data_IF_364391287815
#
_entry.id   IF_364391287815
#
_cell.length_a   1.000
_cell.length_b   1.000
_cell.length_c   1.000
_cell.angle_alpha   90.00
_cell.angle_beta   90.00
_cell.angle_gamma   90.00
#
_symmetry.space_group_name_H-M   'P 1'
#
loop_
_entity.id
_entity.type
_entity.pdbx_description
1 polymer ?
#
# COMPACT_ATOMS: atom_id res chain seq x y z
N UNK A 1 0.22 -17.36 13.59
CA UNK A 1 -1.72 -17.45 13.29
C UNK A 1 -1.89 -18.99 12.68
N UNK A 2 -1.78 -20.16 12.79
CA UNK A 2 -1.62 -21.40 12.32
C UNK A 2 -2.52 -22.32 13.51
N UNK A 3 -2.61 -21.00 14.88
CA UNK A 3 -3.23 -21.74 16.00
C UNK A 3 -4.71 -22.05 16.32
N UNK A 4 -5.42 -22.83 16.24
CA UNK A 4 -6.86 -22.79 16.83
C UNK A 4 -7.62 -23.70 16.34
N UNK A 5 -8.83 -23.77 15.82
CA UNK A 5 -9.55 -25.22 15.44
C UNK A 5 -9.79 -23.94 14.24
N UNK A 6 -9.95 -25.29 13.16
CA UNK A 6 -10.06 -25.16 11.98
C UNK A 6 -11.80 -24.84 11.91
N UNK A 7 -12.76 -24.09 11.35
CA UNK A 7 -13.89 -23.12 11.16
C UNK A 7 -14.69 -24.51 10.85
N UNK A 8 -15.90 -24.65 11.61
CA UNK A 8 -16.90 -25.90 10.24
C UNK A 8 -17.39 -25.62 9.61
N UNK A 9 -18.00 -24.15 9.00
CA UNK A 9 -18.38 -23.23 7.70
C UNK A 9 -17.53 -22.40 6.97
N UNK A 10 -16.59 -22.82 6.44
CA UNK A 10 -15.40 -22.11 5.84
C UNK A 10 -16.53 -20.56 4.69
N UNK A 11 -17.46 -21.12 4.17
CA UNK A 11 -18.53 -20.20 3.59
C UNK A 11 -18.61 -18.76 4.30
N UNK A 12 -18.98 -18.93 5.67
CA UNK A 12 -18.89 -17.74 6.15
C UNK A 12 -17.83 -16.89 6.44
N UNK A 13 -16.50 -17.89 6.16
CA UNK A 13 -15.36 -16.28 6.64
C UNK A 13 -15.37 -16.33 4.78
N UNK A 14 -15.43 -16.95 4.09
CA UNK A 14 -14.86 -16.77 2.40
C UNK A 14 -15.92 -15.68 1.57
N UNK A 15 -17.25 -15.55 2.19
CA UNK A 15 -18.31 -14.39 2.03
C UNK A 15 -17.92 -12.83 2.29
N UNK A 16 -17.58 -12.90 3.88
CA UNK A 16 -17.19 -11.68 4.65
C UNK A 16 -15.69 -11.54 3.96
N UNK A 17 -15.05 -11.96 3.78
CA UNK A 17 -13.59 -11.47 3.37
C UNK A 17 -14.15 -11.10 1.94
N UNK A 18 -15.05 -11.70 0.90
CA UNK A 18 -15.03 -11.15 -0.16
C UNK A 18 -15.70 -9.31 -0.62
N UNK A 19 -16.83 -9.10 0.71
CA UNK A 19 -17.24 -8.12 0.54
C UNK A 19 -16.24 -7.19 1.05
N UNK A 20 -15.93 -7.48 2.60
CA UNK A 20 -14.47 -6.65 2.74
C UNK A 20 -13.48 -6.30 1.54
N UNK A 21 -13.19 -6.78 0.94
CA UNK A 21 -12.51 -7.10 -0.64
C UNK A 21 -12.99 -5.79 -1.21
N UNK A 22 -14.18 -5.99 -1.40
CA UNK A 22 -15.14 -4.66 -2.07
C UNK A 22 -14.86 -3.64 -1.53
N UNK A 23 -15.17 -3.63 -0.55
CA UNK A 23 -14.83 -2.36 0.82
C UNK A 23 -13.79 -1.47 0.65
N UNK A 24 -12.71 -2.28 0.17
CA UNK A 24 -11.01 -1.65 0.46
C UNK A 24 -10.86 -0.64 -0.94
N UNK A 25 -11.93 -0.47 -1.91
CA UNK A 25 -12.00 0.42 -3.10
C UNK A 25 -12.62 1.69 -2.41
N UNK A 26 -12.98 1.68 -1.05
CA UNK A 26 -13.29 3.04 -0.88
C UNK A 26 -13.26 3.30 0.68
N UNK A 27 -12.76 2.09 1.15
CA UNK A 27 -12.23 2.08 2.71
C UNK A 27 -10.65 1.98 2.62
N UNK A 28 -9.46 2.92 2.18
CA UNK A 28 -8.03 2.59 1.97
C UNK A 28 -7.74 1.84 3.58
N UNK A 29 -8.23 2.44 4.46
CA UNK A 29 -7.76 2.26 5.63
C UNK A 29 -8.27 0.66 6.26
N UNK A 30 -8.45 0.06 5.75
CA UNK A 30 -8.69 -1.68 5.83
C UNK A 30 -8.36 -2.08 5.10
N UNK A 31 -7.25 -1.57 4.00
CA UNK A 31 -6.84 -2.71 3.10
C UNK A 31 -6.04 -3.41 3.56
N UNK A 32 -4.83 -3.18 4.29
CA UNK A 32 -4.00 -4.08 5.02
C UNK A 32 -4.60 -5.20 5.72
N UNK A 33 -5.27 -5.20 6.66
CA UNK A 33 -6.24 -6.21 7.48
C UNK A 33 -6.64 -6.69 6.55
N UNK A 34 -7.65 -6.18 5.91
CA UNK A 34 -8.29 -6.99 4.47
C UNK A 34 -7.51 -8.19 3.66
N UNK A 35 -6.44 -7.42 3.30
CA UNK A 35 -5.01 -8.58 2.60
C UNK A 35 -4.37 -9.59 3.46
N UNK A 36 -4.10 -9.06 4.78
CA UNK A 36 -3.71 -10.07 5.56
C UNK A 36 -4.45 -11.21 5.64
N UNK A 37 -5.90 -11.16 6.13
CA UNK A 37 -7.11 -11.83 6.43
C UNK A 37 -7.52 -12.62 4.88
N UNK A 38 -7.35 -11.88 4.07
CA UNK A 38 -7.61 -13.21 2.92
C UNK A 38 -6.59 -13.96 2.44
N UNK A 39 -5.18 -14.02 3.15
CA UNK A 39 -4.35 -15.42 2.97
C UNK A 39 -5.08 -16.52 3.31
N UNK A 40 -5.94 -16.63 4.42
CA UNK A 40 -6.61 -17.39 5.41
C UNK A 40 -7.72 -18.21 4.79
N UNK A 41 -8.04 -17.81 3.52
CA UNK A 41 -9.95 -18.17 2.82
C UNK A 41 -9.32 -19.52 2.32
N UNK A 42 -8.51 -20.39 2.12
CA UNK A 42 -8.43 -21.65 2.05
C UNK A 42 -8.98 -22.40 3.45
N UNK A 43 -8.48 -22.38 4.42
CA UNK A 43 -8.10 -23.04 5.37
C UNK A 43 -8.60 -21.46 6.84
N UNK A 44 -9.84 -21.00 6.71
CA UNK A 44 -10.18 -20.53 8.32
C UNK A 44 -9.90 -20.73 9.26
N UNK A 45 -9.70 -20.85 10.24
CA UNK A 45 -9.92 -20.61 11.69
C UNK A 45 -10.59 -19.66 12.62
N UNK A 46 -11.03 -20.33 13.93
CA UNK A 46 -11.64 -19.59 14.44
C UNK A 46 -11.22 -18.26 15.01
N UNK A 47 -9.61 -18.04 15.15
CA UNK A 47 -8.72 -17.05 15.07
C UNK A 47 -9.18 -15.51 14.43
N UNK A 48 -9.18 -16.29 13.31
CA UNK A 48 -9.05 -15.50 11.64
C UNK A 48 -10.69 -14.85 11.50
N UNK A 49 -11.65 -15.66 11.76
CA UNK A 49 -13.37 -15.09 12.11
C UNK A 49 -12.85 -13.93 12.97
N UNK A 50 -12.37 -14.30 14.82
CA UNK A 50 -12.66 -13.15 15.30
C UNK A 50 -12.26 -11.97 14.69
N UNK A 51 -11.21 -12.04 14.25
CA UNK A 51 -9.99 -10.86 13.83
C UNK A 51 -11.05 -10.09 12.82
N UNK A 52 -11.64 -10.51 11.11
CA UNK A 52 -12.44 -10.33 10.83
C UNK A 52 -13.41 -9.79 11.44
N UNK A 53 -14.39 -10.22 12.42
CA UNK A 53 -15.30 -9.64 13.49
C UNK A 53 -14.74 -8.49 13.69
N UNK A 54 -13.81 -8.31 14.64
CA UNK A 54 -12.74 -6.88 14.75
C UNK A 54 -12.91 -6.13 14.30
N UNK A 55 -12.63 -5.88 12.65
CA UNK A 55 -12.50 -5.27 11.57
C UNK A 55 -13.61 -4.97 11.02
N UNK A 56 -15.06 -5.86 11.15
CA UNK A 56 -16.55 -5.65 11.35
C UNK A 56 -16.99 -4.29 12.01
N UNK A 57 -16.51 -4.35 13.49
CA UNK A 57 -16.78 -3.47 14.41
C UNK A 57 -15.96 -2.07 14.30
N UNK A 58 -14.94 -2.63 13.84
CA UNK A 58 -13.99 -0.79 13.53
C UNK A 58 -15.07 -0.11 12.25
N UNK A 59 -15.63 -0.96 11.23
CA UNK A 59 -15.88 -0.13 10.32
C UNK A 59 -17.06 0.03 10.70
N UNK A 60 -17.97 -0.89 11.37
CA UNK A 60 -19.60 -0.24 12.16
C UNK A 60 -19.36 1.32 13.15
N UNK A 61 -18.52 1.52 13.64
CA UNK A 61 -18.21 3.19 14.32
C UNK A 61 -18.39 4.31 13.30
N UNK A 62 -17.61 3.85 12.31
CA UNK A 62 -17.87 5.04 11.37
C UNK A 62 -18.59 4.62 10.29
N UNK A 63 -19.69 4.57 9.71
CA UNK A 63 -20.10 3.87 8.34
C UNK A 63 -19.65 4.87 7.17
N UNK A 64 -20.08 5.81 7.59
CA UNK A 64 -19.95 7.15 6.97
C UNK A 64 -18.34 7.86 6.52
N UNK A 65 -17.70 7.19 6.80
CA UNK A 65 -16.04 7.17 6.74
C UNK A 65 -15.44 6.81 5.43
N UNK A 66 -15.47 7.29 4.67
CA UNK A 66 -15.33 7.17 2.99
C UNK A 66 -13.96 8.65 2.20
N UNK A 67 -13.47 8.55 1.25
CA UNK A 67 -12.59 9.07 0.63
C UNK A 67 -13.14 10.77 0.28
N UNK A 68 -12.91 11.57 0.27
CA UNK A 68 -13.23 12.97 0.45
C UNK A 68 -12.56 13.29 -1.22
N UNK A 69 -13.01 13.95 -2.39
CA UNK A 69 -11.72 14.48 -3.72
C UNK A 69 -12.23 15.85 -3.33
N UNK A 70 -11.22 16.68 -3.23
CA UNK A 70 -11.94 17.92 -3.32
C UNK A 70 -11.35 18.45 -4.97
N UNK A 71 -12.14 18.88 -5.43
CA UNK A 71 -11.88 19.84 -6.65
C UNK A 71 -10.74 21.24 -6.83
N UNK A 72 -10.49 21.46 -5.30
CA UNK A 72 -9.42 22.79 -5.48
C UNK A 72 -7.89 21.75 -5.04
N UNK A 73 -7.70 21.52 -6.09
CA UNK A 73 -6.46 20.72 -6.03
C UNK A 73 -5.33 20.68 -7.26
N UNK A 74 -4.44 20.81 -7.21
CA UNK A 74 -3.38 20.52 -8.14
C UNK A 74 -3.63 18.79 -9.13
N UNK A 75 -3.51 18.85 -10.11
CA UNK A 75 -3.42 17.82 -10.57
C UNK A 75 -1.58 17.12 -11.47
N UNK A 76 -0.80 16.96 -9.56
CA UNK A 76 0.19 16.53 -9.58
C UNK A 76 0.05 15.05 -9.26
N UNK A 77 0.77 14.35 -9.98
CA UNK A 77 0.92 12.72 -9.39
C UNK A 77 2.08 12.69 -7.97
N UNK A 78 1.88 12.11 -7.08
CA UNK A 78 2.80 11.97 -5.94
C UNK A 78 2.53 10.30 -5.97
N UNK A 79 3.54 10.00 -4.97
CA UNK A 79 3.15 8.51 -4.54
C UNK A 79 4.20 8.22 -2.83
N UNK A 80 3.40 7.66 -1.92
CA UNK A 80 4.53 6.94 -0.88
C UNK A 80 4.41 5.44 -1.23
N UNK A 81 5.64 5.24 -1.11
CA UNK A 81 5.82 3.60 -1.02
C UNK A 81 6.37 3.27 0.02
N UNK A 82 6.29 1.82 0.69
CA UNK A 82 6.68 1.69 1.54
C UNK A 82 6.61 -0.29 1.38
N UNK A 83 7.63 -0.63 2.23
CA UNK A 83 7.51 -2.09 2.24
C UNK A 83 8.00 -3.07 4.06
N UNK A 84 7.12 -3.96 4.33
CA UNK A 84 7.71 -4.64 5.66
C UNK A 84 8.37 -5.30 5.62
N UNK A 85 9.83 -5.83 5.89
CA UNK A 85 10.60 -6.29 5.84
C UNK A 85 10.57 -7.75 6.89
N UNK A 86 10.49 -9.08 6.24
CA UNK A 86 9.98 -10.07 7.05
C UNK A 86 8.98 -10.51 8.19
N UNK A 87 8.21 -9.37 7.81
CA UNK A 87 6.94 -9.52 8.70
C UNK A 87 5.59 -10.76 8.58
N UNK A 88 6.21 -11.90 7.58
CA UNK A 88 5.43 -12.80 7.98
C UNK A 88 6.34 -13.86 8.15
N UNK A 89 6.36 -14.64 9.47
CA UNK A 89 7.13 -15.80 9.98
C UNK A 89 7.24 -16.87 8.97
N UNK A 90 5.89 -17.00 8.77
CA UNK A 90 5.26 -18.38 7.63
C UNK A 90 6.32 -18.38 6.44
N UNK A 91 6.24 -17.08 5.52
CA UNK A 91 6.97 -17.14 4.43
C UNK A 91 7.75 -16.41 4.35
N UNK A 92 8.82 -15.58 4.88
CA UNK A 92 9.48 -14.61 4.97
C UNK A 92 9.77 -13.44 3.80
N UNK A 93 7.97 -13.65 2.94
CA UNK A 93 8.00 -12.52 1.84
C UNK A 93 7.36 -11.51 2.40
N UNK A 94 7.95 -10.19 2.07
CA UNK A 94 7.72 -8.98 2.54
C UNK A 94 6.42 -8.29 1.78
N UNK A 95 5.62 -7.41 2.44
CA UNK A 95 4.27 -6.55 2.27
C UNK A 95 4.84 -5.33 1.18
N UNK A 96 4.27 -4.99 -0.16
CA UNK A 96 4.11 -4.32 -0.68
C UNK A 96 3.00 -3.44 -0.64
N UNK A 97 3.32 -1.84 -0.07
CA UNK A 97 2.44 -0.72 0.05
C UNK A 97 2.86 0.37 -0.96
N UNK A 98 1.48 0.52 -1.07
CA UNK A 98 2.03 2.06 -1.61
C UNK A 98 0.25 2.97 -1.68
N UNK A 99 0.51 4.60 -1.64
CA UNK A 99 -1.18 5.12 -2.36
C UNK A 99 -0.18 5.91 -2.96
N UNK A 100 -1.34 6.47 -3.91
CA UNK A 100 -0.73 7.09 -4.66
C UNK A 100 -1.90 8.97 -5.07
N UNK A 101 -1.69 9.80 -4.97
CA UNK A 101 -2.05 10.84 -4.45
C UNK A 101 -2.29 11.91 -6.00
N UNK A 102 -3.40 12.32 -6.62
CA UNK A 102 -3.11 13.22 -7.58
C UNK A 102 -3.88 14.79 -6.94
N UNK A 103 -3.01 15.70 -6.22
CA UNK A 103 -2.80 16.80 -5.89
C UNK A 103 -3.12 16.04 -4.54
N UNK A 104 -4.24 16.69 -3.81
CA UNK A 104 -4.31 16.13 -2.03
C UNK A 104 -5.38 15.30 -2.25
N UNK A 105 -5.67 14.31 -3.43
CA UNK A 105 -7.00 13.28 -3.48
C UNK A 105 -5.81 12.21 -3.66
N UNK A 106 -6.30 11.01 -2.48
CA UNK A 106 -5.96 9.51 -2.48
C UNK A 106 -6.70 9.18 -3.80
N UNK A 107 -6.36 8.20 -4.95
CA UNK A 107 -6.77 8.01 -5.92
C UNK A 107 -6.17 6.69 -6.05
N UNK A 108 -5.29 5.81 -5.67
CA UNK A 108 -4.91 4.59 -5.86
C UNK A 108 -4.05 4.02 -4.75
N UNK A 109 -4.34 3.13 -4.25
CA UNK A 109 -3.61 2.40 -3.27
C UNK A 109 -3.38 0.80 -3.02
N UNK A 110 -2.79 0.52 -2.20
CA UNK A 110 -2.42 -1.55 -2.53
C UNK A 110 -1.45 -2.01 -1.30
N UNK A 111 -2.21 -2.94 -1.06
CA UNK A 111 -1.84 -3.91 0.26
C UNK A 111 -0.86 -4.82 -0.71
N UNK A 112 0.13 -5.71 -1.08
CA UNK A 112 0.30 -6.76 -1.32
C UNK A 112 1.61 -7.30 -1.21
N UNK A 113 1.77 -8.70 -0.85
CA UNK A 113 2.69 -9.60 -0.34
C UNK A 113 3.76 -9.92 -1.83
N UNK A 114 4.84 -9.48 -1.43
CA UNK A 114 5.98 -9.53 -2.87
C UNK A 114 5.85 -11.37 -3.29
N UNK A 115 6.11 -10.99 -4.52
CA UNK A 115 6.33 -12.42 -4.85
C UNK A 115 7.25 -13.45 -4.39
N UNK A 116 8.47 -12.87 -4.19
CA UNK A 116 9.58 -13.37 -4.25
C UNK A 116 10.69 -12.96 -3.11
N UNK A 117 10.70 -13.91 -2.21
CA UNK A 117 11.65 -13.65 -0.90
C UNK A 117 12.61 -12.66 -1.08
N UNK A 118 12.51 -11.24 -0.08
CA UNK A 118 13.86 -10.30 -0.35
C UNK A 118 15.26 -10.66 0.64
N UNK A 119 16.14 -10.46 0.26
CA UNK A 119 17.21 -10.66 0.90
C UNK A 119 17.42 -9.71 1.84
N UNK A 120 17.54 -8.51 1.22
CA UNK A 120 17.42 -7.20 2.55
C UNK A 120 16.14 -6.16 2.65
N UNK A 121 15.90 -5.18 3.86
CA UNK A 121 15.32 -4.05 3.51
C UNK A 121 15.45 -3.28 2.67
N UNK A 122 16.40 -3.05 1.84
CA UNK A 122 16.48 -2.11 0.27
C UNK A 122 16.24 -3.40 -0.68
N UNK A 123 16.40 -4.06 -0.46
CA UNK A 123 15.44 -5.36 -1.45
C UNK A 123 14.07 -5.51 -2.18
N UNK A 124 13.60 -5.27 -1.00
CA UNK A 124 12.47 -5.13 -0.42
C UNK A 124 11.74 -3.84 -0.77
N UNK A 125 12.30 -2.65 -0.46
CA UNK A 125 11.96 -1.58 -0.47
C UNK A 125 11.78 -1.16 -2.02
N UNK A 126 12.70 -1.38 -2.88
CA UNK A 126 13.18 -1.51 -4.54
C UNK A 126 11.99 -2.23 -5.33
N UNK A 127 11.63 -3.51 -4.78
CA UNK A 127 10.49 -4.27 -5.63
C UNK A 127 9.25 -3.65 -5.24
N UNK A 128 9.16 -3.08 -4.45
CA UNK A 128 7.87 -1.58 -3.88
C UNK A 128 8.02 -0.93 -4.79
N UNK A 129 9.21 0.08 -5.20
CA UNK A 129 9.32 0.96 -5.63
C UNK A 129 9.40 0.75 -7.22
N UNK A 130 9.65 -0.45 -7.68
CA UNK A 130 8.94 -0.45 -8.80
C UNK A 130 7.86 -1.04 -9.11
N UNK A 131 7.01 -1.63 -8.48
CA UNK A 131 5.59 -2.18 -8.01
C UNK A 131 5.08 -0.96 -8.20
N UNK A 132 5.36 0.24 -7.70
CA UNK A 132 4.23 1.60 -7.49
C UNK A 132 5.00 2.18 -8.61
N UNK A 133 6.27 2.06 -9.26
CA UNK A 133 6.75 2.80 -10.96
C UNK A 133 5.79 2.33 -11.78
N UNK A 134 5.17 0.99 -12.18
CA UNK A 134 4.68 0.48 -12.71
C UNK A 134 2.81 0.76 -12.89
N UNK A 135 2.72 1.19 -11.55
CA UNK A 135 0.94 1.69 -11.36
C UNK A 135 1.07 3.45 -11.96
N UNK A 136 1.92 4.07 -11.60
CA UNK A 136 2.44 5.38 -11.75
C UNK A 136 2.78 5.71 -13.37
N UNK A 137 3.24 4.66 -13.97
CA UNK A 137 3.12 4.64 -15.35
C UNK A 137 1.95 4.51 -16.13
N UNK A 138 0.74 3.39 -15.58
CA UNK A 138 -0.06 3.59 -15.79
C UNK A 138 -1.24 4.49 -15.84
N UNK A 139 -1.07 5.45 -14.35
CA UNK A 139 -2.31 6.61 -14.40
C UNK A 139 -2.04 7.86 -14.97
N UNK A 140 -0.33 8.24 -15.03
CA UNK A 140 0.06 9.10 -16.03
C UNK A 140 -0.27 8.67 -17.86
N UNK A 141 -0.68 7.34 -17.73
CA UNK A 141 -0.52 7.35 -18.96
C UNK A 141 -2.58 7.30 -19.33
N UNK A 142 -3.58 7.05 -18.48
CA UNK A 142 -4.49 7.51 -17.95
C UNK A 142 -5.05 9.17 -18.61
N UNK A 143 -4.05 9.70 -17.53
CA UNK A 143 -4.33 11.12 -17.37
C UNK A 143 -3.88 11.67 -18.90
N UNK A 144 -2.89 11.36 -19.17
CA UNK A 144 -2.50 11.95 -20.79
C UNK A 144 -3.81 11.53 -21.59
N UNK A 145 -4.33 10.31 -21.48
CA UNK A 145 -5.83 9.77 -22.82
C UNK A 145 -6.56 11.53 -22.19
N UNK A 146 -6.56 11.96 -20.77
CA UNK A 146 -7.30 13.29 -20.60
C UNK A 146 -6.83 14.62 -20.45
N UNK A 147 -5.84 14.49 -21.53
CA UNK A 147 -4.45 15.61 -21.64
C UNK A 147 -4.17 16.61 -20.22
N UNK A 148 -3.75 15.65 -18.99
CA UNK A 148 -3.48 16.10 -18.08
C UNK A 148 -1.81 15.49 -18.20
N UNK A 149 -0.78 16.45 -17.95
CA UNK A 149 0.64 15.96 -18.14
C UNK A 149 0.56 16.12 -16.44
N UNK A 150 0.94 15.39 -16.66
CA UNK A 150 1.23 14.84 -14.33
C UNK A 150 2.66 14.73 -13.92
N UNK A 151 3.89 14.63 -15.17
CA UNK A 151 4.86 14.22 -14.99
C UNK A 151 5.44 15.87 -14.70
N UNK A 152 7.04 15.95 -13.81
CA UNK A 152 7.33 14.23 -12.93
C UNK A 152 6.44 13.98 -12.07
N UNK A 153 6.25 12.23 -11.95
CA UNK A 153 5.65 11.96 -10.63
C UNK A 153 6.95 12.26 -9.86
N UNK A 154 6.22 12.34 -8.28
CA UNK A 154 6.82 12.63 -6.89
C UNK A 154 6.57 11.09 -6.62
N UNK A 155 8.10 10.14 -5.94
CA UNK A 155 7.93 9.06 -4.99
C UNK A 155 8.96 9.21 -4.23
N UNK A 156 8.01 9.02 -2.88
CA UNK A 156 8.63 9.40 -1.66
C UNK A 156 8.78 7.76 -1.18
N UNK A 157 10.39 7.41 -0.55
CA UNK A 157 10.62 6.26 0.20
C UNK A 157 11.27 6.58 1.51
N UNK A 158 11.06 5.99 2.28
CA UNK A 158 11.98 6.25 3.36
C UNK A 158 13.63 5.59 3.55
N UNK A 159 13.41 4.91 2.92
CA UNK A 159 14.77 3.71 2.60
C UNK A 159 15.83 4.21 1.77
N UNK A 160 17.02 5.20 2.54
CA UNK A 160 17.84 6.25 1.91
C UNK A 160 19.25 4.53 0.61
N UNK A 161 19.35 3.27 1.54
CA UNK A 161 19.61 2.99 0.46
C UNK A 161 19.39 2.37 -0.83
N UNK A 162 17.91 1.75 -0.60
CA UNK A 162 17.04 1.95 -1.93
C UNK A 162 16.84 3.51 -2.78
N UNK A 163 16.90 4.55 -2.63
CA UNK A 163 17.26 5.56 -3.22
C UNK A 163 18.58 5.69 -3.69
N UNK A 164 19.30 5.70 -2.96
CA UNK A 164 20.70 5.70 -3.67
C UNK A 164 21.07 4.46 -4.55
N UNK A 165 20.46 2.66 -4.26
CA UNK A 165 20.42 1.97 -5.60
C UNK A 165 19.76 2.84 -6.55
N UNK A 166 19.01 3.55 -6.30
CA UNK A 166 18.12 3.71 -7.56
C UNK A 166 18.74 5.09 -8.55
N UNK A 167 19.04 6.23 -7.43
CA UNK A 167 20.28 6.94 -8.13
C UNK A 167 21.50 6.63 -8.87
N UNK A 168 22.05 5.40 -8.52
CA UNK A 168 23.42 5.27 -8.57
C UNK A 168 23.34 4.33 -9.57
N UNK A 169 24.42 4.53 -10.84
CA UNK A 169 24.12 3.82 -12.33
C UNK A 169 25.49 3.05 -12.13
N UNK A 170 26.35 2.91 -11.05
CA UNK A 170 27.20 1.56 -10.96
C UNK A 170 26.47 0.60 -10.29
N UNK A 171 26.66 -0.59 -11.08
CA UNK A 171 26.05 -1.85 -10.04
C UNK A 171 27.08 -2.79 -9.92
N UNK A 172 26.96 -3.22 -8.50
CA UNK A 172 27.39 -4.35 -8.03
C UNK A 172 26.68 -5.32 -8.15
N UNK A 173 27.32 -6.88 -8.56
CA UNK A 173 27.07 -7.68 -8.23
C UNK A 173 25.92 -8.39 -7.55
N UNK A 174 26.09 -7.68 -6.19
CA UNK A 174 24.73 -8.01 -5.23
C UNK A 174 23.19 -7.91 -5.28
N UNK A 175 23.16 -7.15 -7.15
CA UNK A 175 21.64 -6.94 -6.93
C UNK A 175 20.83 -8.01 -8.27
N UNK A 176 21.36 -9.20 -8.24
CA UNK A 176 21.17 -9.40 -9.73
C UNK A 176 19.72 -10.18 -9.64
N UNK A 177 18.94 -10.14 -8.62
CA UNK A 177 17.96 -11.06 -8.23
C UNK A 177 16.51 -9.62 -8.77
N UNK A 178 16.97 -8.70 -8.57
CA UNK A 178 16.19 -7.45 -8.87
C UNK A 178 16.56 -6.35 -9.65
N UNK A 179 17.80 -6.98 -11.27
CA UNK A 179 18.47 -6.41 -12.20
C UNK A 179 17.32 -5.49 -13.18
N UNK A 180 15.76 -6.21 -13.68
CA UNK A 180 14.57 -5.92 -14.75
C UNK A 180 14.42 -4.40 -13.55
N UNK A 181 14.11 -4.48 -12.17
CA UNK A 181 13.00 -3.88 -11.46
C UNK A 181 14.12 -2.37 -11.17
N UNK A 182 15.49 -2.75 -11.19
CA UNK A 182 16.42 -1.65 -11.12
C UNK A 182 16.24 -1.08 -12.21
N UNK A 183 16.69 -1.73 -13.83
CA UNK A 183 16.93 -0.80 -14.72
C UNK A 183 15.35 -0.04 -15.28
N UNK A 184 14.46 -1.10 -15.04
CA UNK A 184 12.87 -0.31 -14.90
C UNK A 184 12.77 1.20 -14.26
N UNK A 185 12.96 1.31 -13.23
CA UNK A 185 13.00 2.16 -12.37
C UNK A 185 13.92 3.63 -12.72
N UNK A 186 15.14 2.99 -12.82
CA UNK A 186 16.64 3.92 -13.53
C UNK A 186 16.05 4.57 -14.83
N UNK A 187 15.56 3.58 -15.54
CA UNK A 187 15.36 4.19 -16.85
C UNK A 187 13.92 5.88 -16.73
N UNK A 188 12.84 5.58 -15.90
CA UNK A 188 12.23 6.26 -15.61
C UNK A 188 12.40 7.56 -14.75
N UNK A 189 13.62 7.26 -14.08
CA UNK A 189 14.12 8.75 -13.33
C UNK A 189 15.10 9.02 -14.39
N UNK A 190 16.07 8.95 -15.23
CA UNK A 190 17.02 9.01 -16.09
C UNK A 190 15.87 9.79 -17.66
N UNK A 191 14.77 9.52 -17.70
CA UNK A 191 13.43 10.08 -18.85
C UNK A 191 13.10 11.34 -18.10
N UNK A 192 13.50 11.61 -16.75
CA UNK A 192 12.50 12.89 -16.07
C UNK A 192 11.33 12.55 -15.53
N UNK A 193 10.46 11.37 -15.89
CA UNK A 193 9.33 10.76 -15.78
C UNK A 193 9.05 10.88 -14.12
N UNK A 194 10.02 10.27 -13.26
CA UNK A 194 10.44 9.89 -12.02
C UNK A 194 11.26 11.03 -11.29
N UNK A 195 10.29 11.50 -10.54
CA UNK A 195 11.58 11.92 -9.21
C UNK A 195 11.53 11.45 -7.33
N UNK A 196 12.36 10.81 -7.16
CA UNK A 196 12.42 10.64 -6.12
C UNK A 196 12.79 11.31 -4.98
N UNK A 197 12.02 11.08 -3.53
CA UNK A 197 12.49 11.58 -2.44
C UNK A 197 12.25 10.99 -1.34
N UNK A 198 13.15 11.44 -0.71
CA UNK A 198 13.23 10.30 1.01
C UNK A 198 12.18 11.26 1.76
N UNK A 199 11.31 10.26 2.39
CA UNK A 199 10.73 11.00 3.63
C UNK A 199 11.08 10.33 4.63
N UNK A 200 10.57 10.76 5.95
CA UNK A 200 10.99 10.40 7.40
C UNK A 200 10.08 9.13 7.45
N UNK A 201 10.10 8.27 8.36
CA UNK A 201 9.02 7.14 8.30
C UNK A 201 7.91 7.43 9.32
N UNK A 202 8.34 8.68 9.80
CA UNK A 202 6.58 8.90 10.82
C UNK A 202 6.06 9.75 9.65
N UNK A 203 5.91 10.32 8.83
CA UNK A 203 5.73 10.88 7.61
C UNK A 203 5.37 9.65 6.18
N UNK A 204 5.68 8.31 6.04
CA UNK A 204 5.81 7.71 5.48
C UNK A 204 3.83 6.90 5.52
N UNK A 205 3.11 7.74 4.48
CA UNK A 205 2.12 7.22 4.68
C UNK A 205 1.60 5.85 3.82
N UNK A 206 2.74 5.48 3.34
CA UNK A 206 2.23 3.70 2.76
C UNK A 206 2.35 2.99 3.84
N UNK A 207 3.24 3.21 5.17
CA UNK A 207 3.15 2.45 6.27
C UNK A 207 1.56 1.77 6.87
N UNK A 208 0.50 2.43 6.37
CA UNK A 208 -0.87 1.84 6.66
C UNK A 208 -1.10 0.60 5.81
N UNK A 209 -0.45 0.47 4.94
CA UNK A 209 -0.49 -0.61 3.92
C UNK A 209 0.51 -2.04 3.97
N UNK A 210 1.40 -1.69 5.02
CA UNK A 210 2.58 -2.73 4.78
C UNK A 210 2.48 -3.39 6.33
N UNK A 211 1.81 -2.25 7.78
CA UNK A 211 2.17 -3.30 9.26
C UNK A 211 1.47 -2.62 9.63
N UNK A 212 0.80 -3.36 11.03
CA UNK A 212 -0.40 -3.15 11.49
C UNK A 212 0.11 -1.55 12.45
N UNK A 213 -0.65 -0.30 12.40
CA UNK A 213 0.30 0.46 13.44
C UNK A 213 -1.28 0.46 14.46
N UNK A 214 0.07 1.30 15.86
CA UNK A 214 -0.48 1.95 16.80
C UNK A 214 -1.67 2.98 16.43
N UNK A 215 -2.77 2.59 17.37
CA UNK A 215 -4.14 3.80 17.28
C UNK A 215 -4.13 5.07 16.84
N UNK A 216 -3.02 6.19 17.71
CA UNK A 216 -2.66 7.14 17.56
C UNK A 216 -1.87 7.58 16.23
N UNK A 217 -1.25 6.73 15.63
CA UNK A 217 -0.84 6.75 14.38
C UNK A 217 -1.56 6.50 13.11
N UNK A 218 -2.02 5.47 13.56
CA UNK A 218 -3.03 5.01 12.43
C UNK A 218 -4.52 5.96 12.06
N UNK A 219 -5.00 6.79 13.16
CA UNK A 219 -5.85 7.66 13.03
C UNK A 219 -5.59 8.85 12.23
N UNK A 220 -4.06 9.35 12.99
CA UNK A 220 -3.46 10.37 11.89
C UNK A 220 -3.33 10.04 10.40
N UNK A 221 -3.23 8.73 9.89
CA UNK A 221 -2.53 8.75 8.49
C UNK A 221 -4.13 8.12 8.00
N UNK A 222 -5.20 7.76 8.90
CA UNK A 222 -6.79 7.89 8.30
C UNK A 222 -6.96 9.22 7.42
N UNK A 223 -6.64 10.32 8.28
CA UNK A 223 -6.93 11.76 8.09
C UNK A 223 -5.90 12.45 7.05
N UNK A 224 -4.69 11.59 7.08
CA UNK A 224 -3.71 12.96 6.04
C UNK A 224 -4.41 11.58 4.54
N UNK A 225 -4.98 10.83 4.66
CA UNK A 225 -5.20 10.08 3.65
C UNK A 225 -6.60 10.76 2.90
N UNK A 226 -7.34 11.66 3.68
CA UNK A 226 -8.51 12.46 3.50
C UNK A 226 -9.88 11.78 3.36
N UNK A 227 -9.68 10.53 4.62
CA UNK A 227 -10.69 10.35 4.99
C UNK A 227 -11.66 10.77 5.62
N UNK A 228 -12.96 10.87 5.09
CA UNK A 228 -13.61 12.15 5.93
C UNK A 228 -15.15 11.24 6.33
N UNK A 229 -15.81 11.39 7.43
CA UNK A 229 -16.84 10.70 8.13
C UNK A 229 -18.33 11.69 7.46
N UNK A 230 -19.06 10.95 6.77
CA UNK A 230 -20.07 12.27 6.15
C UNK A 230 -21.15 12.05 7.01
N UNK A 231 -21.43 10.78 8.20
CA UNK A 231 -22.23 11.32 8.91
C UNK A 231 -21.46 10.53 10.35
N UNK A 232 -21.25 11.95 11.24
CA UNK A 232 -20.79 12.18 12.46
C UNK A 232 -21.83 11.65 13.75
N UNK A 233 -21.11 10.79 14.39
CA UNK A 233 -22.43 10.59 15.20
C UNK A 233 -22.95 11.89 16.16
N UNK A 234 -24.69 11.99 16.36
CA UNK A 234 -24.59 13.04 16.88
C UNK A 234 -24.03 13.20 18.12
N UNK A 235 -23.50 14.39 18.50
CA UNK A 235 -22.62 14.52 19.29
C UNK A 235 -23.32 14.68 20.56
#
# INVERSE_FOLDING_TARGET
>A
MNDGELLSDPQVYRRLIGRLLYLTHTRPDITYAVHLLSQFVSMPRIPHLHAAHHLLSYIKKAPGLGLFFSSKTSLQLSCFVDSDYSSCPDTRRSITGFCTYLGTNLISWKSKKQHTVSRSSCEAEYRAMATATCELVWLAALLSSFHIDASPVFLYCDNQAAIHLASNQIFHERTKYIDVDCHFVREKLNSGFLKLFHVRSKGQLADIFTKALHSPAFSDFVFKMGLTNVHPSPS
#
